data_IF_259194220222
#
_entry.id   IF_259194220222
#
_cell.length_a   1.000
_cell.length_b   1.000
_cell.length_c   1.000
_cell.angle_alpha   90.00
_cell.angle_beta   90.00
_cell.angle_gamma   90.00
#
_symmetry.space_group_name_H-M   'P 1'
#
loop_
_entity.id
_entity.type
_entity.pdbx_description
1 polymer ?
#
# COMPACT_ATOMS: atom_id res chain seq x y z
N UNK A 1 -39.16 -9.61 28.62
CA UNK A 1 -39.92 -9.15 28.03
C UNK A 1 -39.18 -7.44 27.70
N UNK A 2 -39.16 -7.51 26.29
CA UNK A 2 -38.92 -5.97 25.54
C UNK A 2 -38.22 -4.94 26.10
N UNK A 3 -36.97 -4.61 25.12
CA UNK A 3 -36.53 -3.02 25.04
C UNK A 3 -35.23 -3.24 25.90
N UNK A 4 -34.28 -2.75 25.35
CA UNK A 4 -33.29 -1.63 24.71
C UNK A 4 -31.89 -2.05 23.96
N UNK A 5 -31.74 -2.74 22.80
CA UNK A 5 -31.09 -2.77 21.77
C UNK A 5 -31.70 -3.08 20.36
N UNK A 6 -31.98 -0.97 20.34
CA UNK A 6 -32.15 -1.04 18.85
C UNK A 6 -30.77 0.21 18.67
N UNK A 7 -30.68 -0.08 17.46
CA UNK A 7 -29.15 1.24 16.86
C UNK A 7 -28.08 0.59 17.32
N UNK A 8 -27.20 -0.01 16.55
CA UNK A 8 -26.13 0.35 15.50
C UNK A 8 -24.97 -0.73 15.33
N UNK A 9 -26.34 -1.95 14.46
CA UNK A 9 -26.06 -3.41 13.39
C UNK A 9 -26.24 -2.57 11.99
N UNK A 10 -25.71 -1.91 11.78
CA UNK A 10 -26.07 -1.23 10.47
C UNK A 10 -25.15 -0.51 9.65
N UNK A 11 -23.48 -1.26 10.08
CA UNK A 11 -22.28 -0.44 9.48
C UNK A 11 -21.74 -1.42 8.11
N UNK A 12 -22.36 -2.30 7.61
CA UNK A 12 -21.95 -3.82 6.81
C UNK A 12 -22.14 -3.18 5.33
N UNK A 13 -21.51 -2.86 4.36
CA UNK A 13 -21.37 -2.37 3.34
C UNK A 13 -21.87 -1.14 2.78
N UNK A 14 -21.15 -0.46 2.77
CA UNK A 14 -20.56 0.75 1.82
C UNK A 14 -18.69 0.55 1.31
N UNK A 15 -18.85 -0.54 0.31
CA UNK A 15 -18.15 -0.59 -0.57
C UNK A 15 -18.62 -0.54 -1.58
N UNK A 16 -19.26 0.30 -2.64
CA UNK A 16 -19.52 0.71 -3.61
C UNK A 16 -20.12 2.18 -4.20
N UNK A 17 -19.10 3.26 -4.01
CA UNK A 17 -19.63 4.73 -4.86
C UNK A 17 -18.21 4.72 -5.09
N UNK A 18 -18.56 4.88 -6.67
CA UNK A 18 -17.65 5.02 -7.67
C UNK A 18 -16.74 6.33 -7.28
N UNK A 19 -15.99 6.60 -6.88
CA UNK A 19 -14.93 8.21 -6.88
C UNK A 19 -14.46 8.00 -8.47
N UNK A 20 -15.34 8.73 -9.75
CA UNK A 20 -15.15 9.27 -10.60
C UNK A 20 -14.35 10.36 -10.70
N UNK A 21 -13.29 10.25 -10.71
CA UNK A 21 -11.84 11.68 -10.20
C UNK A 21 -12.13 11.78 -11.41
N UNK A 22 -13.07 13.24 -11.53
CA UNK A 22 -13.53 13.70 -12.55
C UNK A 22 -12.15 14.66 -12.21
N UNK A 23 -11.24 14.67 -13.88
CA UNK A 23 -10.07 16.10 -13.35
C UNK A 23 -10.97 17.31 -13.35
N UNK A 24 -10.33 18.24 -12.42
CA UNK A 24 -10.55 19.01 -12.61
C UNK A 24 -10.42 20.06 -14.01
N UNK A 25 -10.74 20.36 -14.42
CA UNK A 25 -10.34 21.24 -16.21
C UNK A 25 -9.40 22.36 -15.28
N UNK A 26 -8.29 22.06 -16.31
CA UNK A 26 -7.39 23.48 -16.39
C UNK A 26 -7.93 24.49 -16.82
N UNK A 27 -8.62 25.59 -16.28
CA UNK A 27 -8.91 26.54 -17.20
C UNK A 27 -7.57 27.00 -17.64
N UNK A 28 -7.27 26.90 -19.07
CA UNK A 28 -6.74 27.63 -19.27
C UNK A 28 -7.12 28.92 -19.56
N UNK A 29 -7.16 30.10 -19.52
CA UNK A 29 -7.25 31.30 -20.03
C UNK A 29 -6.44 31.90 -20.62
N UNK A 30 -6.71 31.42 -21.87
CA UNK A 30 -6.32 31.60 -22.97
C UNK A 30 -6.90 33.43 -23.53
N UNK A 31 -6.10 34.26 -23.31
CA UNK A 31 -6.20 35.64 -24.10
C UNK A 31 -7.36 35.74 -25.72
N UNK A 32 -8.26 36.51 -24.83
CA UNK A 32 -9.30 36.94 -26.39
C UNK A 32 -8.65 38.30 -26.83
N UNK A 33 -8.24 38.25 -28.29
CA UNK A 33 -8.32 39.42 -29.19
C UNK A 33 -8.69 38.66 -30.30
N UNK A 34 -9.58 39.25 -30.81
CA UNK A 34 -10.27 39.38 -32.11
C UNK A 34 -10.16 38.56 -33.41
N UNK A 35 -10.88 38.09 -34.33
CA UNK A 35 -11.11 39.07 -35.26
C UNK A 35 -12.28 37.78 -36.25
N UNK A 36 -12.98 38.69 -37.21
CA UNK A 36 -14.34 37.79 -37.93
C UNK A 36 -14.94 36.64 -38.09
N UNK A 37 -16.34 36.95 -37.88
CA UNK A 37 -17.54 36.32 -38.63
C UNK A 37 -19.07 37.58 -38.47
N UNK A 38 -18.82 37.74 -39.58
CA UNK A 38 -20.26 38.41 -40.54
C UNK A 38 -20.20 37.92 -41.65
N UNK A 39 -21.27 38.01 -42.15
CA UNK A 39 -22.11 36.74 -43.59
C UNK A 39 -21.69 37.04 -45.27
N UNK A 40 -21.85 35.92 -45.97
CA UNK A 40 -21.47 35.96 -47.39
C UNK A 40 -22.58 36.70 -48.20
N UNK A 41 -22.23 36.62 -48.98
CA UNK A 41 -22.86 37.32 -50.56
C UNK A 41 -22.34 36.96 -51.97
N UNK A 42 -22.90 36.05 -53.14
CA UNK A 42 -22.60 35.58 -54.07
C UNK A 42 -22.41 36.50 -55.21
N UNK A 43 -21.84 36.07 -56.39
CA UNK A 43 -21.86 36.77 -57.63
C UNK A 43 -20.75 36.74 -58.03
N UNK A 44 -19.83 36.89 -58.84
CA UNK A 44 -19.99 36.32 -60.50
C UNK A 44 -19.03 36.54 -61.16
N UNK A 45 -18.54 35.36 -62.37
CA UNK A 45 -17.55 34.63 -62.75
C UNK A 45 -16.93 35.64 -63.90
N UNK A 46 -15.35 35.56 -64.40
CA UNK A 46 -14.92 35.52 -65.62
C UNK A 46 -13.26 35.70 -65.47
N UNK A 47 -12.48 35.21 -66.16
CA UNK A 47 -11.26 35.14 -66.04
C UNK A 47 -9.83 35.55 -66.68
N UNK A 48 -8.50 35.04 -66.71
CA UNK A 48 -7.59 35.87 -65.76
C UNK A 48 -6.75 36.62 -66.69
N UNK A 49 -5.61 37.53 -65.89
CA UNK A 49 -4.79 37.62 -66.80
C UNK A 49 -3.49 37.13 -65.63
N UNK A 50 -2.51 36.34 -66.71
CA UNK A 50 -1.11 35.80 -66.05
C UNK A 50 -0.65 36.76 -65.88
N UNK A 51 0.41 36.70 -64.87
CA UNK A 51 2.09 37.07 -64.66
C UNK A 51 2.09 37.62 -63.06
N UNK A 52 3.07 36.88 -62.29
CA UNK A 52 3.88 37.45 -61.54
C UNK A 52 4.28 36.55 -60.31
N UNK A 53 5.40 35.80 -60.63
CA UNK A 53 5.78 34.46 -60.21
C UNK A 53 6.45 34.84 -58.85
N UNK A 54 6.52 35.57 -57.81
CA UNK A 54 7.72 35.83 -56.84
C UNK A 54 7.28 36.18 -55.47
N UNK A 55 5.75 36.95 -55.14
CA UNK A 55 5.13 36.97 -54.05
C UNK A 55 4.69 36.06 -52.88
N UNK A 56 3.92 35.04 -53.59
CA UNK A 56 3.68 33.56 -53.35
C UNK A 56 4.94 32.84 -52.06
N UNK A 57 5.86 32.94 -53.00
CA UNK A 57 6.75 31.87 -52.13
C UNK A 57 7.73 32.49 -50.97
N UNK A 58 7.65 33.32 -50.80
CA UNK A 58 8.05 33.91 -49.42
C UNK A 58 6.94 33.60 -48.28
N UNK A 59 5.81 33.91 -48.83
CA UNK A 59 4.46 33.89 -47.66
C UNK A 59 4.30 31.73 -47.64
N UNK A 60 4.94 31.26 -48.51
CA UNK A 60 4.66 29.63 -48.35
C UNK A 60 5.66 29.27 -47.46
N UNK A 61 7.18 29.96 -47.82
CA UNK A 61 8.23 29.53 -46.80
C UNK A 61 8.07 29.90 -45.61
N UNK A 62 7.37 31.07 -45.52
CA UNK A 62 6.91 31.59 -43.63
C UNK A 62 6.05 30.47 -43.21
N UNK A 63 4.93 30.39 -44.13
CA UNK A 63 3.83 29.13 -43.15
C UNK A 63 4.57 27.55 -42.97
N UNK A 64 5.68 27.37 -44.03
CA UNK A 64 6.57 26.16 -43.64
C UNK A 64 7.20 26.54 -42.93
N UNK A 65 8.06 27.54 -42.42
CA UNK A 65 9.01 27.77 -40.93
C UNK A 65 7.99 27.65 -39.95
N UNK A 66 6.95 28.46 -40.15
CA UNK A 66 5.99 28.11 -38.75
C UNK A 66 5.77 26.75 -38.20
N UNK A 67 5.45 26.12 -39.48
CA UNK A 67 4.96 24.46 -39.09
C UNK A 67 5.84 23.76 -39.11
N UNK A 68 7.25 23.67 -38.89
CA UNK A 68 8.17 23.34 -38.75
C UNK A 68 8.54 23.78 -37.09
N UNK A 69 8.36 25.05 -36.79
CA UNK A 69 8.55 25.46 -35.51
C UNK A 69 7.75 25.02 -34.71
N UNK A 70 5.99 24.90 -34.67
CA UNK A 70 4.65 24.39 -34.16
C UNK A 70 4.83 22.99 -33.96
N UNK A 71 5.57 22.28 -34.98
CA UNK A 71 5.39 20.49 -35.06
C UNK A 71 6.64 20.59 -34.38
N UNK A 72 7.74 20.69 -33.52
CA UNK A 72 8.87 21.16 -33.08
C UNK A 72 8.41 21.02 -31.70
N UNK A 73 7.70 22.18 -31.61
CA UNK A 73 6.91 22.64 -30.04
C UNK A 73 6.06 21.73 -29.53
N UNK A 74 5.40 21.01 -30.19
CA UNK A 74 4.36 19.83 -30.43
C UNK A 74 5.21 18.41 -29.73
N UNK A 75 6.28 18.36 -30.30
CA UNK A 75 7.16 16.95 -30.19
C UNK A 75 7.78 17.64 -28.72
N UNK A 76 7.83 18.74 -28.63
CA UNK A 76 8.72 18.96 -27.04
C UNK A 76 7.60 18.79 -26.20
N UNK A 77 6.24 19.24 -26.33
CA UNK A 77 5.18 18.91 -25.18
C UNK A 77 4.50 18.00 -25.27
N UNK A 78 4.90 17.18 -26.35
CA UNK A 78 4.40 15.35 -26.21
C UNK A 78 5.37 14.44 -25.16
N UNK A 79 6.61 15.15 -25.53
CA UNK A 79 7.65 14.23 -24.36
C UNK A 79 7.82 14.74 -23.42
N UNK A 80 7.28 15.99 -22.53
CA UNK A 80 7.22 16.66 -21.74
C UNK A 80 6.34 16.20 -20.79
N UNK A 81 5.00 15.92 -22.14
CA UNK A 81 3.52 15.21 -21.36
C UNK A 81 4.14 13.75 -20.75
N UNK A 82 4.56 13.00 -21.69
CA UNK A 82 4.65 11.83 -21.25
C UNK A 82 5.70 11.20 -20.55
N UNK A 83 6.64 12.10 -20.49
CA UNK A 83 7.39 11.93 -19.03
C UNK A 83 6.61 12.61 -17.50
N UNK A 84 5.79 13.60 -17.78
CA UNK A 84 5.02 13.73 -16.83
C UNK A 84 4.30 12.20 -16.09
N UNK A 85 3.52 12.09 -17.01
CA UNK A 85 2.65 10.97 -16.79
C UNK A 85 3.39 9.62 -15.96
N UNK A 86 4.70 9.25 -16.87
CA UNK A 86 5.61 8.48 -16.13
C UNK A 86 5.73 8.87 -15.14
N UNK A 87 6.38 9.91 -14.54
CA UNK A 87 6.37 10.18 -13.07
C UNK A 87 5.61 10.19 -12.74
N UNK A 88 4.29 10.44 -12.84
CA UNK A 88 2.92 10.58 -11.95
C UNK A 88 2.60 8.64 -11.66
N UNK A 89 3.18 7.79 -12.45
CA UNK A 89 2.19 6.62 -12.30
C UNK A 89 3.72 5.83 -11.62
N UNK A 90 4.75 5.75 -11.77
CA UNK A 90 5.94 5.80 -10.84
C UNK A 90 5.76 6.14 -9.80
N UNK A 91 5.41 7.32 -9.40
CA UNK A 91 4.99 7.85 -7.77
C UNK A 91 3.66 7.31 -7.14
N UNK A 92 2.49 6.81 -8.32
CA UNK A 92 1.41 6.38 -7.16
C UNK A 92 1.98 4.29 -7.19
N UNK A 93 2.76 4.00 -8.14
CA UNK A 93 3.06 2.60 -7.59
C UNK A 93 4.32 2.92 -6.13
N UNK A 94 4.98 3.45 -6.03
CA UNK A 94 5.84 4.00 -5.13
C UNK A 94 4.98 4.04 -3.76
N UNK A 95 3.70 4.98 -4.09
CA UNK A 95 3.20 5.49 -2.72
C UNK A 95 2.35 4.32 -2.47
N UNK A 96 1.99 3.57 -3.17
CA UNK A 96 1.04 1.97 -2.59
C UNK A 96 1.55 1.23 -2.22
N UNK A 97 3.12 1.07 -2.52
CA UNK A 97 4.13 0.26 -1.65
C UNK A 97 4.14 1.08 -0.52
N UNK A 98 4.92 2.32 -0.79
CA UNK A 98 4.82 2.75 1.04
C UNK A 98 3.82 2.80 2.23
N UNK A 99 2.47 2.75 1.38
CA UNK A 99 1.45 2.77 2.49
C UNK A 99 1.21 1.29 2.64
N UNK A 100 1.63 0.08 1.70
CA UNK A 100 1.40 -0.84 2.22
C UNK A 100 2.28 -1.32 3.28
N UNK A 101 3.18 -1.06 3.40
CA UNK A 101 4.72 -1.53 3.78
C UNK A 101 4.09 0.02 5.21
N UNK A 102 3.75 1.16 5.41
CA UNK A 102 3.60 1.73 6.69
C UNK A 102 2.31 0.76 7.26
N UNK A 103 1.32 0.00 6.82
CA UNK A 103 0.39 -0.67 7.20
C UNK A 103 1.25 -1.67 8.00
N UNK A 104 2.03 -2.45 7.71
CA UNK A 104 2.73 -3.84 8.26
C UNK A 104 3.42 -3.00 9.60
N UNK A 105 3.98 -2.02 9.27
CA UNK A 105 5.17 -1.12 10.20
C UNK A 105 4.03 -0.88 11.28
N UNK A 106 2.98 -0.31 10.84
CA UNK A 106 2.23 0.47 12.17
C UNK A 106 1.78 -0.52 12.82
N UNK A 107 1.24 -1.61 12.63
CA UNK A 107 1.00 -3.18 13.70
C UNK A 107 1.79 -3.54 14.42
N UNK A 108 3.36 -3.33 13.60
CA UNK A 108 4.35 -3.83 14.71
C UNK A 108 4.40 -3.54 15.37
N UNK A 109 4.73 -2.62 15.85
CA UNK A 109 4.71 -2.14 17.56
C UNK A 109 3.69 -2.47 18.44
N UNK A 110 2.42 -2.49 18.32
CA UNK A 110 1.48 -2.78 18.87
C UNK A 110 1.69 -4.55 19.02
N UNK A 111 2.40 -5.20 18.32
CA UNK A 111 2.15 -7.06 18.48
C UNK A 111 3.39 -6.93 19.35
N UNK A 112 4.39 -6.27 19.30
CA UNK A 112 5.52 -6.29 19.84
C UNK A 112 5.22 -5.93 21.78
N UNK A 113 4.35 -4.45 21.72
CA UNK A 113 3.55 -4.70 23.16
C UNK A 113 3.10 -5.79 23.50
N UNK A 114 2.12 -6.48 23.00
CA UNK A 114 1.31 -7.18 23.11
C UNK A 114 2.02 -8.68 23.09
N UNK A 115 3.16 -8.65 22.72
CA UNK A 115 4.58 -10.34 23.69
C UNK A 115 4.41 -10.32 24.69
N UNK A 116 5.13 -9.14 25.40
CA UNK A 116 4.76 -8.81 26.66
C UNK A 116 3.49 -9.01 27.71
N UNK A 117 2.41 -9.40 27.46
CA UNK A 117 1.53 -9.53 27.65
C UNK A 117 1.20 -11.16 27.55
N UNK A 118 1.71 -11.94 26.42
CA UNK A 118 1.06 -13.01 26.19
C UNK A 118 2.42 -13.87 27.22
N UNK A 119 3.66 -13.35 27.17
CA UNK A 119 4.63 -13.97 27.74
C UNK A 119 4.11 -14.16 29.20
N UNK A 120 3.11 -13.11 29.97
CA UNK A 120 3.01 -13.10 31.67
C UNK A 120 1.70 -13.94 31.50
N UNK A 121 1.23 -13.91 30.24
CA UNK A 121 -0.49 -15.18 30.83
C UNK A 121 0.42 -16.54 30.25
N UNK A 122 1.89 -16.99 29.51
CA UNK A 122 1.89 -18.33 29.31
C UNK A 122 2.67 -18.12 31.08
N UNK A 123 3.41 -17.42 31.27
CA UNK A 123 4.18 -18.04 32.95
C UNK A 123 2.86 -17.48 33.91
N UNK A 124 1.78 -17.41 33.43
CA UNK A 124 0.86 -17.50 34.75
C UNK A 124 -0.14 -18.86 34.64
N UNK A 125 -0.14 -19.32 33.55
CA UNK A 125 -0.54 -20.85 33.09
C UNK A 125 0.05 -21.79 33.71
N UNK A 126 1.89 -21.55 33.80
CA UNK A 126 3.03 -22.48 34.03
C UNK A 126 2.81 -22.20 35.34
N UNK A 127 2.94 -21.32 36.19
CA UNK A 127 2.59 -20.89 37.88
C UNK A 127 1.91 -22.06 38.54
N UNK A 128 0.51 -22.17 37.91
CA UNK A 128 -0.43 -22.85 38.75
C UNK A 128 -0.37 -24.74 38.75
N UNK A 129 0.05 -24.76 40.38
CA UNK A 129 0.42 -26.36 40.45
C UNK A 129 -0.38 -27.30 39.61
N UNK A 130 -0.55 -28.18 39.48
CA UNK A 130 -1.12 -28.75 38.61
C UNK A 130 -2.23 -30.09 39.44
N UNK A 131 -1.36 -29.97 40.71
CA UNK A 131 -2.26 -30.93 41.69
C UNK A 131 -3.26 -29.67 42.53
N UNK A 132 -3.30 -29.13 42.69
CA UNK A 132 -4.29 -27.83 43.08
C UNK A 132 -5.71 -27.39 42.22
N UNK A 133 -5.21 -28.13 41.14
CA UNK A 133 -6.41 -28.17 40.01
C UNK A 133 -7.26 -29.10 40.39
N UNK A 134 -7.97 -29.50 40.97
CA UNK A 134 -8.78 -30.31 41.38
C UNK A 134 -10.01 -30.18 41.61
N UNK A 135 -11.13 -30.80 42.06
CA UNK A 135 -12.35 -30.96 42.41
C UNK A 135 -12.63 -30.02 44.10
N UNK A 136 -11.84 -30.15 44.50
CA UNK A 136 -11.47 -29.24 45.99
C UNK A 136 -11.28 -27.73 45.53
N UNK A 137 -10.78 -27.10 44.63
CA UNK A 137 -10.89 -25.96 44.45
C UNK A 137 -11.75 -25.32 43.07
N UNK A 138 -13.16 -25.70 43.03
CA UNK A 138 -13.80 -25.76 41.56
C UNK A 138 -13.48 -24.00 40.86
N UNK A 139 -13.19 -23.07 41.47
CA UNK A 139 -13.05 -21.56 41.04
C UNK A 139 -11.56 -21.60 40.50
N UNK A 140 -10.41 -22.11 41.47
CA UNK A 140 -9.34 -22.06 40.85
C UNK A 140 -9.23 -23.11 39.40
N UNK A 141 -9.86 -23.96 39.28
CA UNK A 141 -9.93 -24.52 38.23
C UNK A 141 -10.72 -23.92 36.76
N UNK A 142 -12.01 -23.14 37.31
CA UNK A 142 -12.52 -22.45 36.33
C UNK A 142 -12.36 -21.11 35.82
N UNK A 143 -10.67 -20.55 36.90
CA UNK A 143 -10.56 -19.15 36.53
C UNK A 143 -9.35 -20.01 35.57
N UNK A 144 -8.45 -21.38 35.61
CA UNK A 144 -7.63 -21.69 34.80
C UNK A 144 -7.92 -21.50 33.42
N UNK A 145 -9.08 -22.56 33.37
CA UNK A 145 -9.81 -22.78 32.07
C UNK A 145 -9.74 -21.39 31.16
N UNK A 146 -10.53 -20.06 32.12
CA UNK A 146 -10.65 -19.10 31.07
C UNK A 146 -9.24 -18.36 30.96
N UNK A 147 -8.28 -18.30 31.68
CA UNK A 147 -6.99 -18.42 31.17
C UNK A 147 -6.69 -18.79 30.13
N UNK A 148 -6.63 -20.17 29.74
CA UNK A 148 -6.03 -20.79 28.59
C UNK A 148 -6.95 -20.63 27.13
N UNK A 149 -8.34 -20.17 27.56
CA UNK A 149 -9.18 -20.04 26.08
C UNK A 149 -8.49 -18.28 25.93
N UNK A 150 -8.31 -17.56 27.11
CA UNK A 150 -7.48 -16.44 26.55
C UNK A 150 -6.82 -16.25 26.10
N UNK A 151 -5.45 -17.25 26.43
CA UNK A 151 -4.04 -17.28 25.61
C UNK A 151 -4.40 -18.00 24.09
N UNK A 152 -5.13 -18.65 24.68
CA UNK A 152 -5.48 -19.35 23.05
C UNK A 152 -6.12 -18.30 21.67
N UNK A 153 -7.42 -17.55 22.73
CA UNK A 153 -7.81 -16.27 21.62
C UNK A 153 -6.63 -15.26 21.11
N UNK A 154 -6.00 -15.34 21.71
CA UNK A 154 -4.27 -14.21 21.49
C UNK A 154 -3.79 -14.54 20.73
N UNK A 155 -3.26 -15.84 20.42
CA UNK A 155 -2.36 -16.51 19.45
C UNK A 155 -3.53 -16.49 18.57
N UNK A 156 -4.38 -17.03 18.42
CA UNK A 156 -5.92 -16.83 16.93
C UNK A 156 -5.24 -15.24 16.52
N UNK A 157 -5.53 -14.32 17.36
CA UNK A 157 -5.41 -12.71 16.93
C UNK A 157 -3.80 -12.58 16.44
N UNK A 158 -2.74 -13.25 16.89
CA UNK A 158 -1.25 -13.23 16.26
C UNK A 158 -1.25 -13.92 14.87
N UNK A 159 -2.02 -15.11 14.34
CA UNK A 159 -1.86 -15.44 13.62
C UNK A 159 -2.51 -14.59 12.33
N UNK A 160 -3.66 -13.92 12.69
CA UNK A 160 -4.47 -13.54 11.85
C UNK A 160 -3.47 -12.02 11.18
N UNK A 161 -2.66 -11.71 11.72
CA UNK A 161 -1.84 -10.60 11.52
C UNK A 161 -0.56 -11.39 11.00
N UNK A 162 -0.59 -12.13 10.76
CA UNK A 162 0.71 -13.18 9.94
C UNK A 162 1.64 -13.05 10.79
N UNK A 163 1.49 -13.46 12.39
CA UNK A 163 2.40 -13.69 13.25
C UNK A 163 2.64 -14.98 13.86
N UNK A 164 3.86 -15.96 13.53
CA UNK A 164 3.51 -17.79 14.08
C UNK A 164 4.38 -17.28 15.22
N UNK A 165 4.76 -18.36 15.94
CA UNK A 165 5.18 -19.14 17.06
C UNK A 165 6.67 -19.45 16.71
N UNK A 166 7.22 -19.02 16.75
CA UNK A 166 9.11 -19.84 16.35
C UNK A 166 8.98 -20.34 17.69
N UNK A 167 9.27 -21.99 17.54
CA UNK A 167 9.72 -22.76 18.38
C UNK A 167 11.42 -22.88 18.14
N UNK A 168 12.22 -22.81 18.50
CA UNK A 168 13.78 -23.12 18.12
C UNK A 168 14.34 -24.28 18.73
N UNK A 169 13.51 -24.87 19.46
CA UNK A 169 14.09 -26.18 20.32
C UNK A 169 13.94 -27.84 19.13
N UNK A 170 15.37 -27.85 19.27
CA UNK A 170 15.47 -28.75 18.38
C UNK A 170 16.19 -28.51 16.39
N UNK A 171 15.93 -27.03 16.50
CA UNK A 171 16.08 -26.74 14.90
C UNK A 171 17.52 -26.31 15.22
N UNK A 172 17.98 -26.35 13.65
CA UNK A 172 19.62 -25.80 13.97
C UNK A 172 19.21 -24.13 13.67
N UNK A 173 20.42 -23.24 14.41
CA UNK A 173 20.44 -22.31 14.41
C UNK A 173 20.60 -21.52 13.24
N UNK A 174 19.85 -20.40 13.33
CA UNK A 174 19.89 -19.30 12.10
C UNK A 174 19.76 -18.10 12.85
N UNK A 175 21.00 -17.35 12.18
CA UNK A 175 21.17 -15.56 13.15
C UNK A 175 19.31 -14.98 12.67
N UNK A 176 19.09 -15.31 11.35
CA UNK A 176 17.84 -14.21 10.73
C UNK A 176 16.50 -14.66 11.94
N UNK A 177 16.48 -15.49 12.69
CA UNK A 177 15.69 -15.92 13.47
C UNK A 177 15.98 -16.42 14.85
N UNK A 178 17.37 -16.34 15.33
CA UNK A 178 17.40 -16.84 16.33
C UNK A 178 18.85 -16.09 17.17
N UNK A 179 18.49 -15.70 18.47
CA UNK A 179 19.09 -14.51 19.08
C UNK A 179 19.81 -15.75 20.10
N UNK A 180 21.29 -15.70 20.01
CA UNK A 180 22.13 -16.80 20.62
C UNK A 180 22.22 -15.98 21.81
N UNK A 181 21.46 -16.64 23.40
CA UNK A 181 22.44 -16.20 24.78
C UNK A 181 22.96 -16.39 24.96
N UNK A 182 23.23 -18.31 25.66
CA UNK A 182 24.44 -18.71 25.95
C UNK A 182 24.71 -20.03 25.30
N UNK A 183 26.16 -20.74 25.66
CA UNK A 183 26.17 -21.56 24.96
C UNK A 183 26.42 -22.45 26.04
N UNK A 184 26.00 -24.42 25.60
CA UNK A 184 26.45 -24.98 26.33
C UNK A 184 27.25 -26.41 25.57
N UNK A 185 28.00 -26.40 26.78
CA UNK A 185 28.73 -27.83 26.05
C UNK A 185 28.03 -29.41 26.07
N UNK A 186 27.48 -29.87 25.10
CA UNK A 186 27.10 -31.09 25.40
C UNK A 186 28.09 -31.88 25.25
N UNK A 187 28.00 -32.94 26.04
CA UNK A 187 29.24 -34.48 26.65
C UNK A 187 28.22 -35.44 25.68
N UNK A 188 28.00 -35.49 24.26
CA UNK A 188 28.05 -36.61 23.65
C UNK A 188 28.78 -37.00 22.06
N UNK A 189 29.30 -37.77 21.27
CA UNK A 189 30.42 -37.60 20.78
C UNK A 189 28.94 -37.66 18.80
N UNK A 190 27.71 -37.08 19.21
CA UNK A 190 26.92 -36.98 18.01
C UNK A 190 27.00 -35.45 17.08
N UNK A 191 28.09 -35.96 16.46
CA UNK A 191 28.45 -34.74 15.25
C UNK A 191 28.46 -33.56 15.52
N UNK A 192 29.89 -33.25 15.82
CA UNK A 192 30.38 -31.95 15.93
C UNK A 192 29.93 -31.02 14.62
N UNK A 193 29.08 -30.75 13.69
CA UNK A 193 28.80 -30.50 12.58
C UNK A 193 27.55 -29.36 12.51
N UNK A 194 26.87 -28.84 13.42
CA UNK A 194 26.02 -28.09 13.86
C UNK A 194 26.00 -27.06 14.56
N UNK A 195 26.00 -25.84 14.84
CA UNK A 195 25.91 -24.82 15.44
C UNK A 195 24.66 -25.17 16.80
N UNK A 196 24.72 -26.31 16.98
CA UNK A 196 23.56 -26.47 18.24
C UNK A 196 24.14 -26.74 19.65
N UNK A 197 24.66 -25.47 19.86
CA UNK A 197 25.53 -25.33 21.32
C UNK A 197 24.90 -24.06 21.70
N UNK A 198 23.98 -23.34 21.16
CA UNK A 198 23.07 -22.54 21.80
C UNK A 198 22.00 -22.53 22.16
N UNK A 199 21.88 -22.45 23.41
CA UNK A 199 20.02 -22.08 24.18
C UNK A 199 19.54 -20.50 24.17
N UNK A 200 18.75 -20.29 23.69
CA UNK A 200 17.80 -19.19 23.51
C UNK A 200 17.20 -19.17 25.05
#
# INVERSE_FOLDING_TARGET
MALQIRNLLKCGNLINESMKFFPRSIVMSSLRKNTTADEGKTQETKPPPVGGDKSSDFDIDNLNKKIVELSEKNDELLDKYKRALADGENLRQRLVKQISDAKIFGVQSLCKDLLDVADVLSKATESVPKEELNEKNPHLKSLYEGLVVTEAQLKNVFKRYGLEHVNPLNEKFDPNYHEALFQQSFEDDQQINNNNNILY
#
